data_IF_748857928867
#
_entry.id   IF_748857928867
#
_cell.length_a   1.000
_cell.length_b   1.000
_cell.length_c   1.000
_cell.angle_alpha   90.00
_cell.angle_beta   90.00
_cell.angle_gamma   90.00
#
_symmetry.space_group_name_H-M   'P 1'
#
loop_
_entity.id
_entity.type
_entity.pdbx_description
1 polymer ?
#
# COMPACT_ATOMS: atom_id res chain seq x y z
N UNK A 1 14.11 22.26 -7.89
CA UNK A 1 13.29 21.47 -7.08
C UNK A 1 14.76 22.20 -5.51
N UNK A 2 14.01 22.46 -4.59
CA UNK A 2 14.76 22.19 -3.39
C UNK A 2 15.90 21.14 -2.88
N UNK A 3 16.96 21.28 -2.74
CA UNK A 3 18.39 20.27 -2.23
C UNK A 3 17.89 19.61 -1.32
N UNK A 4 16.94 20.16 -0.18
CA UNK A 4 15.71 19.01 0.63
C UNK A 4 15.06 18.16 0.01
N UNK A 5 14.63 18.17 -1.10
CA UNK A 5 13.51 17.94 -1.95
C UNK A 5 13.85 16.43 -3.00
N UNK A 6 15.11 16.80 -3.04
CA UNK A 6 16.50 16.45 -3.76
C UNK A 6 16.83 14.81 -3.09
N UNK A 7 17.37 15.46 -1.82
CA UNK A 7 17.53 14.28 -0.76
C UNK A 7 17.10 13.37 -0.81
N UNK A 8 15.20 13.82 0.00
CA UNK A 8 14.08 12.99 0.44
C UNK A 8 13.54 11.74 -0.75
N UNK A 9 13.87 12.30 -1.85
CA UNK A 9 13.95 11.49 -3.26
C UNK A 9 14.77 10.22 -3.22
N UNK A 10 15.42 10.78 -3.39
CA UNK A 10 16.47 9.87 -2.90
C UNK A 10 17.20 8.51 -2.45
N UNK A 11 16.77 9.14 -0.72
CA UNK A 11 16.70 8.24 0.17
C UNK A 11 15.53 7.38 0.34
N UNK A 12 14.16 7.75 -0.58
CA UNK A 12 12.86 7.39 -1.14
C UNK A 12 13.25 6.21 -1.90
N UNK A 13 14.08 6.36 -2.71
CA UNK A 13 14.26 5.37 -3.87
C UNK A 13 15.11 4.66 -3.84
N UNK A 14 16.29 4.21 -2.77
CA UNK A 14 17.38 3.76 -2.03
C UNK A 14 16.40 2.78 -1.12
N UNK A 15 14.86 3.10 -0.26
CA UNK A 15 14.63 2.31 0.44
C UNK A 15 13.89 2.01 -0.47
N UNK A 16 12.45 2.14 -0.80
CA UNK A 16 11.47 1.58 -1.88
C UNK A 16 11.32 1.37 -3.41
N UNK A 17 12.70 2.26 -3.83
CA UNK A 17 12.91 1.84 -4.96
C UNK A 17 12.33 2.49 -6.31
N UNK A 18 12.32 2.26 -7.59
CA UNK A 18 11.81 3.30 -8.40
C UNK A 18 10.52 3.85 -8.42
N UNK A 19 9.30 4.25 -9.02
CA UNK A 19 8.17 5.18 -8.61
C UNK A 19 7.28 3.63 -9.66
N UNK A 20 6.22 3.39 -8.94
CA UNK A 20 5.71 2.55 -9.46
C UNK A 20 4.74 2.81 -10.87
N UNK A 21 4.86 2.06 -12.20
CA UNK A 21 4.37 2.60 -13.43
C UNK A 21 2.92 1.79 -14.04
N UNK A 22 3.02 0.24 -13.30
CA UNK A 22 1.51 -0.46 -13.19
C UNK A 22 0.60 -0.81 -12.06
N UNK A 23 -0.48 -1.30 -12.08
CA UNK A 23 -1.17 -1.72 -10.99
C UNK A 23 -0.30 -2.71 -9.81
N UNK A 24 0.44 -3.30 -11.03
CA UNK A 24 1.33 -4.70 -9.71
C UNK A 24 2.43 -4.37 -8.96
N UNK A 25 3.00 -3.09 -9.46
CA UNK A 25 3.86 -2.72 -9.57
C UNK A 25 3.56 -1.35 -8.00
N UNK A 26 2.40 -0.73 -8.15
CA UNK A 26 2.04 -0.17 -7.74
C UNK A 26 1.30 -0.47 -5.69
N UNK A 27 0.95 -1.91 -6.66
CA UNK A 27 0.48 -2.81 -5.19
C UNK A 27 1.36 -3.59 -4.24
N UNK A 28 2.60 -3.67 -5.53
CA UNK A 28 3.86 -4.39 -4.54
C UNK A 28 4.62 -2.96 -3.55
N UNK A 29 4.81 -1.81 -4.50
CA UNK A 29 5.32 -0.56 -3.83
C UNK A 29 4.56 -0.37 -2.21
N UNK A 30 2.86 -0.48 -1.90
CA UNK A 30 2.13 -0.39 -0.63
C UNK A 30 2.42 -1.37 0.47
N UNK A 31 2.76 -2.84 -0.16
CA UNK A 31 3.42 -3.57 0.34
C UNK A 31 4.51 -3.52 1.22
N UNK A 32 5.39 -3.08 0.82
CA UNK A 32 6.74 -2.49 0.63
C UNK A 32 6.95 -1.48 1.69
N UNK A 33 6.17 -0.25 1.67
CA UNK A 33 5.73 0.81 2.15
C UNK A 33 5.26 0.29 4.00
N UNK A 34 4.41 -0.04 3.82
CA UNK A 34 3.25 -0.53 4.72
C UNK A 34 3.66 -1.95 5.71
N UNK A 35 4.65 -2.35 5.28
CA UNK A 35 5.40 -4.03 5.48
C UNK A 35 4.93 -4.12 7.25
N UNK A 36 5.41 -3.05 8.18
CA UNK A 36 5.04 -3.57 9.49
C UNK A 36 4.28 -3.46 9.68
N UNK A 37 2.32 -2.40 8.78
CA UNK A 37 1.32 -2.51 9.57
C UNK A 37 0.61 -3.45 9.85
N UNK A 38 -0.40 -3.66 10.79
CA UNK A 38 -1.49 -4.94 10.87
C UNK A 38 -2.47 -4.94 10.12
N UNK A 39 -2.56 -6.59 9.35
CA UNK A 39 -3.06 -7.24 8.48
C UNK A 39 -5.11 -6.50 8.69
N UNK A 40 -5.21 -6.06 10.18
CA UNK A 40 -6.82 -5.51 10.38
C UNK A 40 -6.46 -4.14 9.80
N UNK A 41 -5.51 -3.50 9.40
CA UNK A 41 -5.68 -1.99 8.89
C UNK A 41 -6.66 -1.91 7.51
N UNK A 42 -7.41 -0.78 7.92
CA UNK A 42 -8.11 -0.58 6.24
C UNK A 42 -7.38 -0.37 5.78
N UNK A 43 -7.09 -0.06 4.48
CA UNK A 43 -6.51 0.61 3.46
C UNK A 43 -7.18 1.14 2.24
N UNK A 44 -8.11 0.76 1.98
CA UNK A 44 -9.09 1.20 0.50
C UNK A 44 -10.67 1.17 1.91
N UNK A 45 -11.96 2.48 2.15
CA UNK A 45 -12.40 2.35 2.07
C UNK A 45 -13.38 2.58 1.08
N UNK A 46 -14.09 1.27 0.92
CA UNK A 46 -15.49 1.38 -0.21
C UNK A 46 -16.48 2.53 0.15
N UNK A 47 -17.28 1.71 1.00
CA UNK A 47 -18.34 2.54 2.00
C UNK A 47 -18.31 2.74 3.75
N UNK A 48 -18.97 3.46 4.09
CA UNK A 48 -19.08 3.92 5.65
C UNK A 48 -20.69 4.23 6.14
N UNK A 49 -21.00 3.31 6.75
CA UNK A 49 -22.66 3.69 7.33
C UNK A 49 -23.91 3.01 6.39
N UNK A 50 -23.46 2.46 5.28
CA UNK A 50 -24.28 1.93 4.38
C UNK A 50 -24.82 0.30 4.90
N UNK A 51 -24.29 -0.35 6.08
CA UNK A 51 -24.34 -1.26 6.15
C UNK A 51 -24.71 -1.34 7.91
N UNK A 52 -24.99 -0.15 8.20
CA UNK A 52 -24.82 0.02 9.80
C UNK A 52 -24.12 1.28 10.47
N UNK A 53 -24.64 1.53 11.50
CA UNK A 53 -23.74 2.84 11.81
C UNK A 53 -22.56 2.52 12.28
N UNK A 54 -21.24 3.43 12.01
CA UNK A 54 -20.26 3.00 11.68
C UNK A 54 -19.32 1.76 11.02
N UNK A 55 -20.31 0.81 10.29
CA UNK A 55 -19.65 -0.07 9.73
C UNK A 55 -19.04 0.51 8.37
N UNK A 56 -17.62 -0.24 8.20
CA UNK A 56 -17.21 0.42 7.14
C UNK A 56 -16.47 -0.71 6.49
N UNK A 57 -16.41 -0.94 5.20
CA UNK A 57 -15.94 -2.18 3.90
C UNK A 57 -15.07 -1.48 3.24
N UNK A 58 -14.03 -2.44 2.96
CA UNK A 58 -13.02 -2.04 1.84
C UNK A 58 -12.38 -3.58 1.97
N UNK A 59 -10.91 -2.67 1.64
CA UNK A 59 -9.59 -4.00 1.62
C UNK A 59 -8.51 -3.36 2.87
N UNK A 60 -8.36 -4.01 3.80
CA UNK A 60 -7.58 -3.85 4.67
C UNK A 60 -6.07 -4.41 4.31
N UNK A 61 -5.07 -4.20 4.78
CA UNK A 61 -3.74 -4.88 4.40
C UNK A 61 -3.31 -6.46 4.26
N UNK A 62 -4.01 -7.13 5.53
CA UNK A 62 -4.34 -8.40 5.04
C UNK A 62 -4.51 -9.01 3.87
N UNK A 63 -5.78 -8.08 3.50
CA UNK A 63 -6.72 -8.61 1.92
C UNK A 63 -6.07 -8.22 0.78
N UNK A 64 -4.53 -7.34 1.37
CA UNK A 64 -3.94 -6.68 -0.11
C UNK A 64 -2.74 -7.99 0.04
N UNK A 65 -2.55 -7.94 1.08
CA UNK A 65 -1.68 -9.37 1.09
C UNK A 65 -1.69 -10.76 0.35
N UNK A 66 -2.98 -10.93 0.81
CA UNK A 66 -3.33 -11.98 0.40
C UNK A 66 -3.62 -12.23 -1.21
N UNK A 67 -4.38 -10.68 -2.03
CA UNK A 67 -4.25 -10.63 -3.30
C UNK A 67 -2.95 -10.61 -4.10
N UNK A 68 -2.02 -10.08 -3.25
CA UNK A 68 -0.79 -9.88 -3.80
C UNK A 68 -0.24 -11.59 -4.00
N UNK A 69 -0.32 -12.06 -3.11
CA UNK A 69 -0.18 -13.89 -2.95
C UNK A 69 -1.00 -14.65 -4.09
N UNK A 70 -1.81 -14.12 -4.32
CA UNK A 70 -2.92 -14.79 -5.46
C UNK A 70 -2.39 -14.12 -7.04
N UNK A 71 -1.96 -13.32 -7.34
CA UNK A 71 -1.15 -12.64 -8.50
C UNK A 71 0.13 -12.59 -8.40
N UNK A 72 0.99 -13.41 -7.48
CA UNK A 72 2.67 -13.52 -7.40
C UNK A 72 3.05 -12.13 -7.55
N UNK A 73 3.03 -11.52 -6.85
CA UNK A 73 3.15 -10.03 -6.63
C UNK A 73 3.79 -9.87 -5.18
N UNK A 74 3.83 -10.37 -4.08
CA UNK A 74 4.12 -10.52 -2.89
C UNK A 74 5.29 -10.15 -2.62
N UNK A 75 5.57 -9.25 -2.30
CA UNK A 75 7.38 -8.71 -1.84
C UNK A 75 8.23 -10.21 -1.22
N UNK A 76 8.89 -10.35 -1.97
CA UNK A 76 10.01 -11.41 -1.34
C UNK A 76 10.76 -11.16 0.19
#
# INVERSE_FOLDING_TARGET
MSRAMDRIRREAMEQYGTAPTDALEALAHVLKVYADEPDTRLMIEATNGIYGDGVRTGLTMGDLRKIAARLGCAPS
#
